data_IF_279085251887
#
_entry.id   IF_279085251887
#
_cell.length_a   1.000
_cell.length_b   1.000
_cell.length_c   1.000
_cell.angle_alpha   90.00
_cell.angle_beta   90.00
_cell.angle_gamma   90.00
#
_symmetry.space_group_name_H-M   'P 1'
#
loop_
_entity.id
_entity.type
_entity.pdbx_description
1 polymer ?
#
# COMPACT_ATOMS: atom_id res chain seq x y z
N UNK A 1 -33.61 -7.48 12.09
CA UNK A 1 -32.87 -8.72 13.03
C UNK A 1 -32.76 -9.56 11.99
N UNK A 2 -31.51 -10.03 11.61
CA UNK A 2 -31.31 -11.15 10.76
C UNK A 2 -29.97 -12.01 10.94
N UNK A 3 -29.62 -12.88 10.98
CA UNK A 3 -28.78 -13.66 11.33
C UNK A 3 -28.93 -15.22 10.49
N UNK A 4 -28.29 -16.37 9.55
CA UNK A 4 -27.40 -16.93 9.71
C UNK A 4 -26.92 -17.73 8.45
N UNK A 5 -25.82 -18.16 9.00
CA UNK A 5 -24.59 -18.77 7.88
C UNK A 5 -24.27 -19.88 8.55
N UNK A 6 -24.75 -21.24 7.92
CA UNK A 6 -24.19 -22.63 8.18
C UNK A 6 -22.89 -23.23 7.20
N UNK A 7 -22.23 -23.61 8.11
CA UNK A 7 -20.92 -24.36 8.03
C UNK A 7 -21.13 -25.86 7.47
N UNK A 8 -20.86 -26.24 6.19
CA UNK A 8 -20.91 -27.25 5.27
C UNK A 8 -19.98 -29.05 5.36
N UNK A 9 -19.10 -28.24 6.84
CA UNK A 9 -18.74 -29.59 6.85
C UNK A 9 -19.04 -30.14 8.26
N UNK A 10 -20.16 -29.93 8.72
CA UNK A 10 -21.05 -30.59 9.73
C UNK A 10 -22.28 -29.42 9.36
N UNK A 11 -23.15 -30.11 8.77
CA UNK A 11 -24.76 -29.47 9.09
C UNK A 11 -25.15 -29.42 10.39
N UNK A 12 -24.74 -27.87 11.08
CA UNK A 12 -25.14 -27.45 12.16
C UNK A 12 -25.90 -26.36 12.26
N UNK A 13 -26.72 -26.14 11.35
CA UNK A 13 -26.85 -24.44 11.16
C UNK A 13 -28.07 -23.96 10.52
N UNK A 14 -29.24 -23.55 10.63
CA UNK A 14 -30.72 -22.83 10.37
C UNK A 14 -30.41 -21.68 9.90
N UNK A 15 -30.98 -20.99 8.95
CA UNK A 15 -30.88 -20.25 8.23
C UNK A 15 -31.95 -19.26 8.47
N UNK A 16 -32.34 -17.66 8.68
CA UNK A 16 -33.36 -17.06 7.94
C UNK A 16 -33.31 -16.00 7.73
N UNK A 17 -34.46 -15.69 6.85
CA UNK A 17 -34.99 -14.60 6.08
C UNK A 17 -36.08 -13.96 5.81
N UNK A 18 -36.37 -12.37 5.64
CA UNK A 18 -37.46 -11.74 5.75
C UNK A 18 -37.80 -12.31 4.12
N UNK A 19 -37.19 -12.24 3.43
CA UNK A 19 -37.36 -12.73 2.08
C UNK A 19 -37.29 -13.92 1.46
N UNK A 20 -38.37 -14.44 0.65
CA UNK A 20 -38.47 -15.45 0.12
C UNK A 20 -37.54 -15.52 -1.60
N UNK A 21 -36.65 -14.70 -1.84
CA UNK A 21 -35.93 -14.49 -2.78
C UNK A 21 -34.40 -14.68 -2.76
N UNK A 22 -34.05 -14.37 -1.28
CA UNK A 22 -32.77 -14.25 -0.93
C UNK A 22 -32.59 -15.88 -0.28
N UNK A 23 -33.30 -16.51 0.20
CA UNK A 23 -33.88 -17.90 0.33
C UNK A 23 -33.11 -18.67 -0.95
N UNK A 24 -33.90 -18.20 -1.87
CA UNK A 24 -33.47 -19.21 -3.25
C UNK A 24 -32.02 -19.08 -4.03
N UNK A 25 -31.74 -18.10 -3.98
CA UNK A 25 -30.07 -17.36 -3.94
C UNK A 25 -29.28 -18.28 -3.23
N UNK A 26 -29.41 -18.09 -1.69
CA UNK A 26 -28.14 -18.83 -0.61
C UNK A 26 -28.50 -20.08 -0.88
N UNK A 27 -29.82 -20.83 -1.41
CA UNK A 27 -29.33 -22.42 -1.61
C UNK A 27 -28.72 -22.66 -2.30
N UNK A 28 -29.34 -22.41 -3.98
CA UNK A 28 -28.21 -22.50 -5.08
C UNK A 28 -26.71 -21.84 -5.25
N UNK A 29 -26.39 -20.25 -4.16
CA UNK A 29 -25.15 -19.66 -4.42
C UNK A 29 -24.10 -20.89 -3.39
N UNK A 30 -24.83 -21.56 -1.93
CA UNK A 30 -24.33 -22.53 -1.79
C UNK A 30 -23.48 -23.58 -2.45
N UNK A 31 -24.61 -24.26 -3.12
CA UNK A 31 -23.80 -25.58 -3.93
C UNK A 31 -22.84 -25.26 -4.79
N UNK A 32 -22.55 -23.71 -5.22
CA UNK A 32 -21.61 -23.35 -6.10
C UNK A 32 -19.86 -23.03 -5.33
N UNK A 33 -20.46 -22.42 -4.23
CA UNK A 33 -19.25 -21.62 -3.98
C UNK A 33 -17.65 -22.30 -3.39
N UNK A 34 -17.83 -23.88 -3.84
CA UNK A 34 -16.47 -25.04 -2.91
C UNK A 34 -15.64 -24.68 -4.26
N UNK A 35 -15.17 -23.68 -5.30
CA UNK A 35 -14.20 -23.47 -5.99
C UNK A 35 -14.07 -22.37 -6.19
N UNK A 36 -15.17 -21.48 -5.54
CA UNK A 36 -14.76 -19.96 -5.67
C UNK A 36 -14.20 -19.17 -4.82
N UNK A 37 -14.21 -19.99 -3.44
CA UNK A 37 -13.66 -18.97 -2.30
C UNK A 37 -11.89 -18.48 -2.38
N UNK A 38 -11.78 -19.53 -3.52
CA UNK A 38 -9.96 -19.03 -3.81
C UNK A 38 -9.55 -17.84 -4.86
N UNK A 39 -11.14 -17.17 -5.39
CA UNK A 39 -10.89 -15.87 -6.57
C UNK A 39 -10.78 -15.15 -6.19
N UNK A 40 -10.07 -14.16 -6.61
CA UNK A 40 -9.62 -12.39 -6.20
C UNK A 40 -11.17 -11.33 -6.50
N UNK A 41 -11.73 -12.24 -7.44
CA UNK A 41 -13.21 -11.56 -7.78
C UNK A 41 -13.66 -11.54 -6.66
N UNK A 42 -14.40 -12.30 -5.76
CA UNK A 42 -15.03 -12.03 -4.54
C UNK A 42 -14.99 -11.52 -3.09
N UNK A 43 -13.68 -11.35 -3.20
CA UNK A 43 -13.30 -10.07 -2.54
C UNK A 43 -13.36 -9.13 -2.90
N UNK A 44 -13.14 -8.27 -3.63
CA UNK A 44 -13.67 -7.41 -4.60
C UNK A 44 -14.75 -7.11 -4.99
N UNK A 45 -15.91 -8.25 -4.38
CA UNK A 45 -17.37 -7.71 -4.47
C UNK A 45 -17.72 -7.40 -2.94
N UNK A 46 -16.79 -8.30 -1.83
CA UNK A 46 -17.20 -7.86 -0.53
C UNK A 46 -16.65 -6.39 -0.03
N UNK A 47 -15.66 -5.72 -1.21
CA UNK A 47 -15.38 -4.54 -1.22
C UNK A 47 -16.21 -3.46 -1.16
N UNK A 48 -17.19 -3.30 -1.91
CA UNK A 48 -18.96 -2.44 -2.36
C UNK A 48 -19.98 -2.61 -1.28
N UNK A 49 -19.90 -4.01 -0.48
CA UNK A 49 -21.17 -3.33 0.64
C UNK A 49 -20.80 -2.79 2.44
N UNK A 50 -21.57 -2.13 3.12
CA UNK A 50 -21.33 -0.85 3.49
C UNK A 50 -21.54 -2.13 4.82
N UNK A 51 -20.71 -2.56 4.82
CA UNK A 51 -20.82 -3.14 6.50
C UNK A 51 -19.59 -2.69 7.49
N UNK A 52 -20.40 -1.95 8.41
CA UNK A 52 -19.12 -0.76 9.45
C UNK A 52 -18.47 -2.08 10.32
N UNK A 53 -18.86 -2.72 10.57
CA UNK A 53 -17.97 -4.49 11.64
C UNK A 53 -19.06 -5.66 11.40
N UNK A 54 -17.81 -6.84 11.23
CA UNK A 54 -18.03 -7.67 11.47
C UNK A 54 -18.16 -8.51 12.89
N UNK A 55 -19.37 -9.24 13.18
CA UNK A 55 -19.01 -9.45 14.72
C UNK A 55 -18.79 -11.66 14.35
N UNK A 56 -17.93 -11.53 15.03
CA UNK A 56 -17.59 -13.43 14.95
C UNK A 56 -18.24 -13.88 16.54
N UNK A 57 -18.59 -14.80 16.57
CA UNK A 57 -18.99 -15.81 17.34
C UNK A 57 -18.85 -17.37 17.52
N UNK A 58 -18.16 -17.77 18.29
CA UNK A 58 -17.74 -19.33 18.26
C UNK A 58 -18.93 -20.12 18.68
N UNK A 59 -19.04 -20.82 18.05
CA UNK A 59 -20.17 -22.09 18.91
C UNK A 59 -19.39 -23.15 19.63
N UNK A 60 -19.65 -22.88 20.80
CA UNK A 60 -19.64 -23.98 22.27
C UNK A 60 -20.54 -25.01 22.13
N UNK A 61 -20.65 -26.17 22.36
CA UNK A 61 -21.67 -27.27 23.01
C UNK A 61 -21.44 -27.52 24.30
N UNK A 62 -22.86 -27.00 25.11
CA UNK A 62 -22.91 -27.30 26.47
C UNK A 62 -23.77 -28.82 26.63
N UNK A 63 -23.62 -29.51 26.99
CA UNK A 63 -24.15 -30.88 27.58
C UNK A 63 -25.77 -30.45 28.49
N UNK A 64 -25.53 -29.42 29.17
CA UNK A 64 -26.92 -28.75 29.68
C UNK A 64 -27.76 -27.89 29.06
N UNK A 65 -26.68 -26.93 28.25
CA UNK A 65 -27.45 -25.33 27.95
C UNK A 65 -27.38 -25.85 26.09
N UNK A 66 -27.00 -27.09 25.80
CA UNK A 66 -27.10 -27.40 24.26
C UNK A 66 -25.92 -26.03 23.63
N UNK A 67 -26.81 -25.49 22.54
CA UNK A 67 -25.40 -24.57 21.47
C UNK A 67 -25.39 -23.35 22.04
N UNK A 68 -24.17 -22.80 22.72
CA UNK A 68 -23.60 -21.75 23.14
C UNK A 68 -23.08 -20.90 21.94
N UNK A 69 -23.93 -19.55 21.81
CA UNK A 69 -22.90 -18.21 20.94
C UNK A 69 -22.35 -17.81 21.57
N UNK A 70 -20.86 -17.78 21.82
CA UNK A 70 -19.43 -17.14 22.30
C UNK A 70 -19.54 -15.69 22.04
N UNK A 71 -19.65 -14.68 21.68
CA UNK A 71 -19.07 -13.63 21.14
C UNK A 71 -17.25 -13.76 20.69
N UNK A 72 -17.00 -13.56 20.15
CA UNK A 72 -15.47 -13.78 19.94
C UNK A 72 -14.98 -12.78 19.28
N UNK A 73 -15.30 -11.84 18.90
CA UNK A 73 -14.82 -10.72 18.46
C UNK A 73 -15.12 -10.08 17.60
N UNK A 74 -15.04 -8.26 17.77
CA UNK A 74 -15.52 -7.45 16.32
C UNK A 74 -13.88 -7.25 15.88
N UNK A 75 -14.34 -7.41 13.94
CA UNK A 75 -13.49 -6.80 13.17
C UNK A 75 -13.68 -5.88 12.30
N UNK A 76 -13.08 -4.73 12.93
CA UNK A 76 -14.00 -3.69 12.07
C UNK A 76 -13.33 -3.92 10.47
N UNK A 77 -13.93 -3.46 9.47
CA UNK A 77 -14.10 -4.06 8.06
C UNK A 77 -13.11 -3.02 7.57
N UNK A 78 -13.02 -1.83 7.50
CA UNK A 78 -12.25 -0.43 7.41
C UNK A 78 -10.68 -1.04 7.35
N UNK A 79 -10.16 -1.64 8.71
CA UNK A 79 -9.04 -2.15 8.90
C UNK A 79 -8.59 -3.22 8.41
N UNK A 80 -9.35 -4.41 8.40
CA UNK A 80 -9.44 -5.60 7.37
C UNK A 80 -8.96 -4.81 5.93
N UNK A 81 -9.58 -3.98 5.39
CA UNK A 81 -9.26 -3.56 3.75
C UNK A 81 -7.54 -2.77 4.34
N UNK A 82 -7.26 -1.90 4.91
CA UNK A 82 -6.44 -1.45 5.36
C UNK A 82 -4.71 -2.19 5.20
N UNK A 83 -5.27 -3.66 6.18
CA UNK A 83 -4.71 -4.93 6.06
C UNK A 83 -4.47 -5.57 4.50
N UNK A 84 -5.67 -5.51 3.92
CA UNK A 84 -5.72 -6.45 2.01
C UNK A 84 -4.50 -5.85 1.01
N UNK A 85 -5.13 -4.38 1.22
CA UNK A 85 -4.38 -3.26 0.28
C UNK A 85 -2.97 -3.22 0.48
N UNK A 86 -2.22 -2.97 1.94
CA UNK A 86 -0.81 -3.11 2.15
C UNK A 86 -0.51 -4.48 2.07
N UNK A 87 -1.14 -6.02 1.95
CA UNK A 87 -0.72 -6.66 1.68
C UNK A 87 0.09 -7.01 0.20
N UNK A 88 -0.72 -6.67 -0.55
CA UNK A 88 -1.13 -6.29 -2.41
C UNK A 88 -0.19 -5.37 -2.57
N UNK A 89 0.50 -4.36 -1.82
CA UNK A 89 1.86 -3.40 -1.71
C UNK A 89 2.67 -4.19 -1.65
N UNK A 90 2.94 -5.24 -0.46
CA UNK A 90 4.20 -6.20 0.05
C UNK A 90 4.20 -7.20 -1.50
N UNK A 91 3.32 -7.77 -2.11
CA UNK A 91 2.80 -8.95 -2.81
C UNK A 91 3.66 -8.78 -4.12
N UNK A 92 3.69 -6.84 -4.29
CA UNK A 92 4.14 -6.36 -5.96
C UNK A 92 5.31 -5.77 -5.58
N UNK A 93 5.55 -5.57 -4.23
CA UNK A 93 6.84 -4.41 -4.07
C UNK A 93 8.44 -4.89 -4.87
N UNK A 94 9.14 -4.68 -5.76
CA UNK A 94 10.02 -5.37 -6.10
C UNK A 94 12.04 -5.37 -4.86
N UNK A 95 11.73 -6.49 -4.81
CA UNK A 95 12.43 -6.43 -3.52
C UNK A 95 13.85 -7.19 -3.90
N UNK A 96 15.31 -6.44 -3.69
CA UNK A 96 16.78 -7.20 -4.68
C UNK A 96 17.38 -8.43 -3.57
N UNK A 97 17.26 -8.50 -2.00
CA UNK A 97 17.94 -9.40 -1.12
C UNK A 97 16.89 -9.82 -1.07
N UNK A 98 16.76 -11.35 -1.23
CA UNK A 98 15.88 -12.27 -0.48
C UNK A 98 14.14 -12.18 -0.55
N UNK A 99 13.77 -11.70 -1.93
CA UNK A 99 12.62 -11.62 -1.87
C UNK A 99 11.10 -11.66 -1.09
N UNK A 100 11.30 -13.31 -1.32
CA UNK A 100 10.58 -14.57 -0.73
C UNK A 100 10.01 -14.06 1.55
N UNK A 101 11.77 -14.07 1.57
CA UNK A 101 11.67 -13.95 3.02
C UNK A 101 11.37 -12.02 3.60
N UNK A 102 11.54 -11.18 2.68
CA UNK A 102 11.44 -10.18 2.78
C UNK A 102 10.14 -9.97 2.56
N UNK A 103 9.24 -10.63 1.87
CA UNK A 103 7.45 -10.50 1.99
C UNK A 103 6.70 -10.84 2.71
N UNK A 104 7.76 -12.16 3.33
CA UNK A 104 7.01 -12.71 3.95
C UNK A 104 7.04 -12.19 5.80
N UNK A 105 8.05 -11.39 6.10
CA UNK A 105 8.58 -10.10 6.97
C UNK A 105 7.94 -9.01 6.68
N UNK A 106 7.35 -8.43 5.53
CA UNK A 106 6.71 -7.35 5.46
C UNK A 106 5.19 -7.95 5.83
N UNK A 107 4.42 -9.04 5.41
CA UNK A 107 3.32 -9.73 5.65
C UNK A 107 3.03 -9.76 7.13
N UNK A 108 3.88 -10.19 8.12
CA UNK A 108 4.29 -9.90 9.59
C UNK A 108 3.93 -8.76 10.32
N UNK A 109 4.98 -7.66 9.36
CA UNK A 109 4.32 -6.53 10.24
C UNK A 109 3.00 -5.69 10.33
N UNK A 110 2.64 -6.16 9.09
CA UNK A 110 1.37 -5.79 8.47
C UNK A 110 0.35 -6.13 9.72
N UNK A 111 0.52 -7.73 9.85
CA UNK A 111 -0.32 -8.76 10.97
C UNK A 111 -0.18 -8.23 12.35
N UNK A 112 1.34 -7.79 12.89
CA UNK A 112 1.08 -7.16 13.93
C UNK A 112 0.96 -5.84 14.51
N UNK A 113 0.67 -4.87 13.05
CA UNK A 113 0.28 -3.43 12.99
C UNK A 113 1.68 -2.94 13.42
N UNK A 114 2.79 -3.42 13.11
CA UNK A 114 3.57 -2.13 12.71
C UNK A 114 4.08 -1.99 11.64
N UNK A 115 3.47 -0.46 11.56
CA UNK A 115 3.28 0.23 10.37
C UNK A 115 4.60 1.05 10.11
N UNK A 116 5.31 1.47 11.16
CA UNK A 116 6.53 2.27 11.29
C UNK A 116 7.87 1.33 10.44
N UNK A 117 8.41 -0.17 10.91
CA UNK A 117 8.89 -0.92 10.69
C UNK A 117 8.69 -1.22 9.58
N UNK A 118 7.35 -1.18 8.56
CA UNK A 118 7.29 -1.74 7.57
C UNK A 118 7.39 -0.51 6.27
N UNK A 119 7.41 1.37 7.23
CA UNK A 119 7.93 2.41 6.19
C UNK A 119 9.09 2.18 5.75
N UNK A 120 9.97 1.54 6.88
CA UNK A 120 11.64 1.64 6.90
C UNK A 120 11.83 0.50 6.26
N UNK A 121 11.21 -0.92 5.96
CA UNK A 121 11.56 -1.73 5.18
C UNK A 121 11.35 -1.20 3.51
N UNK A 122 10.03 -0.61 3.35
CA UNK A 122 9.71 -0.35 2.42
C UNK A 122 10.70 0.67 1.47
N UNK A 123 11.03 1.90 2.45
CA UNK A 123 12.08 2.69 1.67
C UNK A 123 13.21 2.01 1.54
N UNK A 124 14.41 0.90 2.19
CA UNK A 124 15.50 0.28 2.29
C UNK A 124 15.25 -0.29 1.15
N UNK A 125 14.00 -0.76 0.33
CA UNK A 125 13.82 -1.19 -0.43
C UNK A 125 13.56 -0.43 -1.52
N UNK A 126 13.36 0.55 -1.75
CA UNK A 126 12.88 1.31 -2.69
C UNK A 126 13.63 1.61 -3.78
N UNK A 127 15.16 1.29 -3.73
CA UNK A 127 16.45 1.17 -4.82
C UNK A 127 16.61 -0.32 -5.18
N UNK A 128 15.85 -0.59 -6.40
CA UNK A 128 16.65 -2.04 -6.99
C UNK A 128 17.94 -2.07 -7.83
N UNK A 129 18.82 -2.74 -7.11
CA UNK A 129 19.85 -3.10 -7.55
C UNK A 129 19.77 -4.21 -8.35
N UNK A 130 20.31 -3.81 -9.46
CA UNK A 130 20.38 -5.13 -10.12
C UNK A 130 21.95 -5.59 -10.82
N UNK A 131 22.65 -6.87 -10.63
CA UNK A 131 23.95 -7.37 -10.92
C UNK A 131 24.10 -7.73 -12.32
N UNK A 132 25.07 -6.53 -12.73
CA UNK A 132 25.66 -7.12 -14.07
C UNK A 132 26.88 -7.59 -13.59
N UNK A 133 27.29 -8.86 -13.82
CA UNK A 133 28.75 -9.94 -14.29
C UNK A 133 29.37 -9.15 -12.90
N UNK A 134 29.82 -9.82 -12.03
CA UNK A 134 30.79 -10.20 -11.09
C UNK A 134 30.42 -9.12 -10.26
N UNK A 135 31.08 -8.01 -9.37
CA UNK A 135 30.57 -7.01 -8.02
C UNK A 135 29.64 -5.80 -8.36
N UNK A 136 29.36 -5.49 -10.15
CA UNK A 136 28.94 -3.89 -9.91
C UNK A 136 27.74 -4.37 -10.10
N UNK A 137 26.81 -3.30 -9.54
CA UNK A 137 25.43 -3.04 -9.13
C UNK A 137 25.32 -2.06 -9.96
N UNK A 138 23.95 -1.82 -10.83
CA UNK A 138 23.25 -0.87 -11.18
C UNK A 138 21.84 -0.92 -10.59
N UNK A 139 21.71 0.33 -11.10
CA UNK A 139 20.15 0.56 -10.64
C UNK A 139 19.21 0.69 -12.09
N UNK A 140 18.17 -0.78 -10.97
CA UNK A 140 17.02 -1.06 -11.94
C UNK A 140 15.74 0.50 -11.89
N UNK A 141 16.36 1.40 -12.42
CA UNK A 141 15.42 2.68 -12.81
C UNK A 141 13.75 2.31 -12.24
N UNK A 142 13.27 1.32 -13.71
CA UNK A 142 11.86 0.75 -13.88
C UNK A 142 11.51 0.26 -12.62
N UNK A 143 12.21 -0.70 -12.23
CA UNK A 143 11.57 -1.47 -10.90
C UNK A 143 11.93 -0.16 -9.63
N UNK A 144 12.52 0.44 -9.16
CA UNK A 144 12.63 1.38 -8.22
C UNK A 144 11.65 2.48 -8.64
N UNK A 145 11.28 3.11 -9.50
CA UNK A 145 10.15 3.99 -9.98
C UNK A 145 9.20 3.20 -9.70
N UNK A 146 8.50 2.04 -10.38
CA UNK A 146 7.57 0.84 -9.61
C UNK A 146 7.45 1.13 -8.03
N UNK A 147 8.65 0.75 -7.48
CA UNK A 147 8.22 0.71 -6.36
C UNK A 147 8.10 2.27 -5.70
N UNK A 148 8.70 2.98 -5.77
CA UNK A 148 8.23 4.85 -5.11
C UNK A 148 6.58 4.34 -5.43
N UNK A 149 6.39 4.26 -6.57
CA UNK A 149 4.61 4.73 -6.99
C UNK A 149 3.58 3.54 -6.00
N UNK A 150 4.60 2.43 -5.65
CA UNK A 150 4.07 1.80 -4.74
C UNK A 150 3.95 1.92 -3.11
N UNK A 151 5.31 2.32 -2.60
CA UNK A 151 5.15 3.53 -1.61
C UNK A 151 4.48 4.53 -0.94
N UNK A 152 3.86 5.54 -2.16
CA UNK A 152 3.87 6.38 -2.49
C UNK A 152 1.88 5.60 -1.88
N UNK A 153 1.63 5.20 -2.45
CA UNK A 153 0.77 4.79 -2.43
C UNK A 153 -0.02 3.91 -0.35
N UNK A 154 1.50 3.20 -0.26
CA UNK A 154 1.44 2.94 1.25
C UNK A 154 1.15 4.35 2.34
N UNK A 155 1.94 5.08 2.12
CA UNK A 155 2.09 6.54 2.67
C UNK A 155 0.52 6.70 2.78
N UNK A 156 -0.20 6.93 1.97
CA UNK A 156 -1.49 7.09 1.68
C UNK A 156 -2.40 6.34 2.44
N UNK A 157 -2.65 5.22 2.37
CA UNK A 157 -3.35 3.91 3.17
C UNK A 157 -3.11 4.24 4.70
N UNK A 158 -1.98 4.66 5.26
CA UNK A 158 -1.51 4.79 6.67
C UNK A 158 -1.67 5.77 7.33
N UNK A 159 -2.20 7.05 6.52
CA UNK A 159 -2.41 8.09 6.78
C UNK A 159 -4.36 8.27 6.89
N UNK A 160 -4.74 6.86 6.68
CA UNK A 160 -6.07 6.77 6.33
C UNK A 160 -6.76 7.75 5.76
N UNK A 161 -6.34 8.18 4.36
CA UNK A 161 -6.87 8.80 3.24
C UNK A 161 -7.39 8.24 2.03
N UNK A 162 -8.72 8.61 1.34
CA UNK A 162 -9.18 7.64 0.71
C UNK A 162 -8.84 7.75 -1.12
N UNK A 163 -8.61 7.09 -1.68
CA UNK A 163 -8.30 7.00 -2.77
C UNK A 163 -7.82 7.59 -3.78
N UNK A 164 -9.55 8.51 -4.19
CA UNK A 164 -9.68 9.66 -4.84
C UNK A 164 -9.08 10.59 -4.48
N UNK A 165 -8.87 10.66 -2.78
CA UNK A 165 -7.88 12.05 -2.49
C UNK A 165 -5.77 12.14 -2.66
N UNK A 166 -5.75 10.84 -3.03
CA UNK A 166 -4.33 10.81 -3.59
C UNK A 166 -4.33 10.83 -5.05
N UNK A 167 -5.63 10.32 -5.32
CA UNK A 167 -4.89 10.91 -6.94
C UNK A 167 -5.72 12.89 -7.02
N UNK A 168 -6.37 13.08 -6.59
CA UNK A 168 -6.90 14.83 -6.91
C UNK A 168 -5.62 15.17 -6.26
N UNK A 169 -4.66 15.13 -5.09
CA UNK A 169 -3.49 15.74 -4.99
C UNK A 169 -2.13 15.25 -5.88
N UNK A 170 -2.11 14.05 -6.25
CA UNK A 170 -1.29 13.98 -7.48
C UNK A 170 -1.30 14.91 -8.54
N UNK A 171 -2.61 15.31 -9.21
CA UNK A 171 -3.18 15.93 -10.18
C UNK A 171 -2.88 17.31 -9.68
N UNK A 172 -3.00 17.30 -8.32
CA UNK A 172 -2.83 19.02 -8.48
C UNK A 172 -1.34 19.52 -7.72
N UNK A 173 -0.82 18.56 -7.65
CA UNK A 173 0.78 18.70 -7.48
C UNK A 173 1.68 17.93 -8.62
N UNK A 174 1.41 18.33 -9.49
CA UNK A 174 1.87 17.86 -11.35
C UNK A 174 3.24 18.88 -11.17
N UNK A 175 3.45 19.76 -10.49
CA UNK A 175 4.68 20.86 -10.27
C UNK A 175 5.59 19.76 -9.85
N UNK A 176 5.56 19.42 -8.77
CA UNK A 176 6.86 18.07 -8.66
C UNK A 176 7.63 16.73 -9.86
N UNK A 177 6.34 16.48 -10.50
CA UNK A 177 6.38 15.83 -11.94
C UNK A 177 6.86 16.75 -12.58
N UNK A 178 6.65 17.54 -12.83
CA UNK A 178 7.39 18.26 -14.26
C UNK A 178 8.54 18.87 -13.85
N UNK A 179 9.23 19.55 -12.78
CA UNK A 179 10.29 19.80 -12.04
C UNK A 179 11.55 18.23 -12.64
N UNK A 180 11.08 17.37 -11.75
CA UNK A 180 11.78 15.92 -12.39
C UNK A 180 11.94 15.76 -13.73
N UNK A 181 11.04 15.90 -14.32
CA UNK A 181 10.76 15.71 -15.81
C UNK A 181 11.77 16.64 -16.57
N UNK A 182 12.18 17.99 -15.99
CA UNK A 182 12.99 18.63 -16.63
C UNK A 182 14.20 18.45 -16.05
N UNK A 183 14.65 17.94 -14.76
CA UNK A 183 15.55 17.76 -14.36
C UNK A 183 16.28 16.39 -15.04
N UNK A 184 15.48 15.96 -15.33
CA UNK A 184 16.02 14.39 -15.92
C UNK A 184 16.53 14.58 -17.41
N UNK A 185 15.75 15.93 -18.73
CA UNK A 185 16.04 16.15 -19.07
C UNK A 185 17.71 17.03 -19.92
N UNK A 186 17.87 17.58 -18.34
CA UNK A 186 19.14 18.24 -18.54
C UNK A 186 20.22 17.62 -18.04
N UNK A 187 19.57 16.35 -17.02
CA UNK A 187 20.74 15.54 -16.38
C UNK A 187 20.86 14.58 -16.92
N UNK A 188 21.89 14.40 -18.18
CA UNK A 188 22.19 13.56 -19.32
C UNK A 188 23.22 12.31 -18.69
N UNK A 189 23.52 12.09 -17.47
CA UNK A 189 24.55 11.51 -16.98
C UNK A 189 24.19 10.23 -16.03
N UNK A 190 23.53 9.41 -16.77
CA UNK A 190 23.03 8.55 -15.60
C UNK A 190 23.59 8.35 -14.34
N UNK A 191 25.53 7.92 -13.94
CA UNK A 191 25.45 8.06 -13.22
C UNK A 191 25.46 8.89 -11.98
N UNK A 192 25.57 10.49 -12.25
CA UNK A 192 25.02 11.57 -11.93
C UNK A 192 22.75 11.50 -11.22
N UNK A 193 22.65 10.78 -11.91
CA UNK A 193 21.33 10.74 -11.38
C UNK A 193 21.07 9.63 -10.98
N UNK A 194 21.89 8.69 -10.58
CA UNK A 194 21.40 7.33 -9.81
C UNK A 194 21.84 7.65 -8.46
N UNK A 195 23.47 8.89 -8.32
CA UNK A 195 23.76 9.35 -7.44
C UNK A 195 23.28 10.30 -6.29
N UNK A 196 22.40 11.25 -7.13
CA UNK A 196 21.19 11.66 -6.85
C UNK A 196 20.06 11.47 -6.17
N UNK A 197 19.46 10.75 -6.85
CA UNK A 197 18.22 9.91 -6.34
C UNK A 197 18.46 8.90 -4.90
N UNK A 198 19.77 8.15 -4.93
CA UNK A 198 20.09 7.13 -3.51
C UNK A 198 19.84 8.72 -2.75
N UNK A 199 20.73 9.82 -2.72
CA UNK A 199 21.04 10.66 -2.16
C UNK A 199 19.83 11.29 -1.46
N UNK A 200 18.83 11.46 -1.76
CA UNK A 200 17.89 11.83 -1.80
C UNK A 200 16.90 11.05 -1.01
N UNK A 201 16.83 9.38 -1.77
CA UNK A 201 16.32 8.31 -1.13
C UNK A 201 16.55 8.46 0.47
N UNK A 202 17.86 8.15 0.82
CA UNK A 202 18.59 8.63 2.29
C UNK A 202 18.44 9.80 2.91
N UNK A 203 18.06 10.74 2.22
CA UNK A 203 17.56 12.04 3.36
C UNK A 203 15.80 11.64 3.63
N UNK A 204 15.38 11.11 2.67
CA UNK A 204 14.04 10.65 3.38
C UNK A 204 14.01 9.97 4.43
N UNK A 205 14.86 8.87 4.19
CA UNK A 205 14.81 8.01 5.26
C UNK A 205 15.36 8.60 6.43
N UNK A 206 16.09 9.44 6.75
CA UNK A 206 16.43 10.18 8.13
C UNK A 206 15.66 11.22 8.63
N UNK A 207 14.65 11.62 7.85
CA UNK A 207 14.05 12.58 7.88
C UNK A 207 14.87 14.08 7.86
N UNK A 208 15.83 14.41 7.37
CA UNK A 208 16.45 15.10 7.38
C UNK A 208 15.89 16.44 6.48
N UNK A 209 15.03 17.05 6.23
CA UNK A 209 14.32 18.05 5.51
C UNK A 209 15.00 19.53 5.28
N UNK A 210 15.92 19.74 5.72
CA UNK A 210 16.45 20.97 5.79
C UNK A 210 17.66 20.36 4.79
N UNK A 211 18.45 18.92 4.85
CA UNK A 211 19.65 18.55 3.96
C UNK A 211 18.64 17.94 2.90
N UNK A 212 17.86 17.26 2.59
CA UNK A 212 16.29 16.85 1.49
C UNK A 212 16.37 17.99 0.84
N UNK A 213 16.00 19.08 1.30
CA UNK A 213 15.73 20.40 0.65
C UNK A 213 17.00 21.12 -0.02
N UNK A 214 17.82 21.54 0.91
CA UNK A 214 19.31 21.85 -0.10
C UNK A 214 19.58 21.38 -1.06
N UNK A 215 19.95 19.63 -0.97
CA UNK A 215 20.19 18.80 -2.18
C UNK A 215 19.24 19.13 -3.32
N UNK A 216 17.95 19.01 -3.23
CA UNK A 216 17.22 19.01 -4.10
C UNK A 216 17.36 20.86 -4.64
N UNK A 217 17.24 21.72 -4.09
CA UNK A 217 17.25 22.89 -4.87
C UNK A 217 18.66 23.15 -5.37
N UNK A 218 20.13 22.72 -4.72
CA UNK A 218 21.57 23.15 -5.45
C UNK A 218 21.50 22.29 -6.63
N UNK A 219 20.69 21.38 -7.08
CA UNK A 219 20.43 20.43 -7.87
C UNK A 219 19.88 21.31 -9.38
N UNK A 220 18.68 21.91 -8.85
CA UNK A 220 17.85 21.87 -9.48
C UNK A 220 17.92 23.28 -9.93
N UNK A 221 18.80 24.78 -9.33
CA UNK A 221 20.08 25.85 -9.41
C UNK A 221 21.01 25.54 -10.52
N UNK A 222 22.01 24.62 -9.88
CA UNK A 222 22.67 24.28 -10.91
C UNK A 222 22.87 24.11 -12.33
N UNK A 223 21.62 23.27 -12.48
CA UNK A 223 21.29 22.77 -14.01
C UNK A 223 19.84 23.93 -14.37
N UNK A 224 19.92 24.83 -13.88
CA UNK A 224 18.74 26.17 -14.09
C UNK A 224 17.26 25.62 -14.53
N UNK A 225 17.43 24.88 -13.64
CA UNK A 225 15.49 24.48 -13.67
C UNK A 225 14.68 25.73 -13.10
N UNK A 226 13.61 25.67 -13.69
CA UNK A 226 12.89 26.50 -13.15
C UNK A 226 12.04 26.25 -12.27
N UNK A 227 11.57 26.75 -10.81
CA UNK A 227 11.30 26.43 -10.00
C UNK A 227 9.62 27.05 -9.79
N UNK A 228 9.04 26.29 -10.13
CA UNK A 228 7.66 26.84 -10.27
C UNK A 228 6.47 27.03 -8.35
N UNK A 229 5.66 27.96 -8.32
CA UNK A 229 4.97 28.86 -7.19
C UNK A 229 4.89 27.26 -6.39
N UNK A 230 5.06 27.94 -4.95
CA UNK A 230 4.32 26.24 -4.03
C UNK A 230 5.56 24.74 -3.87
N UNK A 231 6.59 25.63 -4.73
CA UNK A 231 7.40 23.91 -4.74
C UNK A 231 8.25 24.24 -3.90
N UNK A 232 8.77 25.06 -2.99
CA UNK A 232 9.47 25.42 -2.03
C UNK A 232 8.58 24.99 -0.69
N UNK A 233 7.46 25.95 -0.51
CA UNK A 233 6.66 25.68 0.68
C UNK A 233 5.98 24.06 0.77
N UNK A 234 5.83 23.26 0.01
CA UNK A 234 5.51 21.61 -0.28
C UNK A 234 6.19 20.96 0.06
N UNK A 235 8.20 21.33 0.20
CA UNK A 235 9.34 20.63 1.01
C UNK A 235 9.25 20.79 1.95
N UNK A 236 9.17 22.20 2.34
CA UNK A 236 10.01 22.56 3.37
C UNK A 236 8.70 22.63 5.07
N UNK A 237 7.35 22.51 4.35
CA UNK A 237 6.35 23.38 5.60
C UNK A 237 5.15 22.03 5.56
N UNK A 238 5.35 21.16 4.31
CA UNK A 238 3.85 20.26 4.21
C UNK A 238 4.09 19.16 5.45
N UNK A 239 3.31 18.45 5.34
CA UNK A 239 2.85 17.60 6.21
C UNK A 239 4.27 16.11 5.73
N UNK A 240 4.04 15.19 6.93
CA UNK A 240 5.24 13.93 6.27
C UNK A 240 4.55 13.28 5.59
N UNK A 241 3.39 12.84 4.91
CA UNK A 241 2.41 12.59 3.67
C UNK A 241 2.90 13.18 2.78
N UNK A 242 2.38 13.94 2.48
CA UNK A 242 2.89 15.18 1.67
C UNK A 242 4.20 15.13 0.87
N UNK A 243 4.76 15.43 2.14
CA UNK A 243 7.09 15.62 1.67
C UNK A 243 6.89 14.48 1.01
N UNK A 244 6.47 13.00 1.63
CA UNK A 244 6.64 11.69 0.62
C UNK A 244 6.33 11.27 -0.48
N UNK A 245 5.07 11.86 -0.53
CA UNK A 245 4.47 12.49 -1.84
C UNK A 245 5.30 13.01 -2.93
N UNK A 246 5.57 14.23 -2.77
CA UNK A 246 5.97 15.37 -3.49
C UNK A 246 7.56 14.96 -3.61
N UNK A 247 7.89 14.40 -3.10
CA UNK A 247 9.67 13.68 -3.16
C UNK A 247 9.40 12.38 -4.05
N UNK A 248 8.59 12.01 -3.75
CA UNK A 248 7.98 10.44 -4.27
C UNK A 248 7.74 10.62 -5.85
N UNK A 249 7.14 12.08 -6.28
CA UNK A 249 6.52 12.49 -7.58
C UNK A 249 7.77 12.75 -8.67
N UNK A 250 8.60 13.56 -7.07
CA UNK A 250 10.33 14.36 -8.16
C UNK A 250 10.80 13.13 -8.46
N UNK A 251 11.59 12.21 -7.50
CA UNK A 251 12.60 11.22 -8.16
C UNK A 251 12.35 10.16 -9.00
N UNK A 252 10.72 9.89 -9.35
CA UNK A 252 10.03 8.70 -10.00
C UNK A 252 10.15 9.31 -11.16
N UNK A 253 10.13 10.51 -11.72
CA UNK A 253 10.77 11.28 -13.18
C UNK A 253 11.84 10.85 -13.45
N UNK A 254 12.76 11.24 -12.35
CA UNK A 254 14.35 11.41 -12.37
C UNK A 254 14.75 9.50 -12.85
N UNK A 255 14.09 8.84 -12.20
CA UNK A 255 14.31 7.12 -12.55
C UNK A 255 13.43 6.87 -13.84
N UNK A 256 12.69 7.47 -14.63
CA UNK A 256 11.91 7.23 -16.23
C UNK A 256 13.34 6.19 -16.80
#
# INVERSE_FOLDING_TARGET
>A
MCLLYINLKRPMVFAYTNDLRELAFLNHKIMLKRKMYSDKSFYKKLLHEKISSIRLYRIDIDTNKGIILKFDSIIEYKELLKKIELIDIIDNYNFSREPMNTRNLGKKMINNGNLSNLKELLLDNISVLRQLTGTSREMDFVSSSYNIGLYIKFCWIVDGREEYKMKNYIESNLIYSRVGKDLFNKMTDESRRKNFSMKVIQLLKSNDRTQLFQTIMHVLVSNGILIGEGFVEGLMQSSELELNTNVGLFIQEIMK
#
